data_IF_992681784861
#
_entry.id   IF_992681784861
#
_cell.length_a   1.000
_cell.length_b   1.000
_cell.length_c   1.000
_cell.angle_alpha   90.00
_cell.angle_beta   90.00
_cell.angle_gamma   90.00
#
_symmetry.space_group_name_H-M   'P 1'
#
loop_
_entity.id
_entity.type
_entity.pdbx_description
1 polymer ?
#
# COMPACT_ATOMS: atom_id res chain seq x y z
N UNK A 1 14.18 9.38 -19.49
CA UNK A 1 14.86 9.56 -17.53
C UNK A 1 14.42 10.82 -17.31
N UNK A 2 12.99 11.17 -17.01
CA UNK A 2 13.06 12.24 -15.99
C UNK A 2 13.11 12.43 -15.05
N UNK A 3 13.64 13.41 -14.72
CA UNK A 3 14.31 13.70 -12.98
C UNK A 3 12.86 14.49 -12.58
N UNK A 4 12.09 13.28 -12.16
CA UNK A 4 10.56 13.98 -11.10
C UNK A 4 11.23 13.99 -9.50
N UNK A 5 12.29 13.68 -9.39
CA UNK A 5 13.01 13.95 -7.68
C UNK A 5 13.11 15.81 -7.88
N UNK A 6 13.10 17.02 -8.32
CA UNK A 6 13.08 18.23 -7.74
C UNK A 6 12.04 18.94 -7.70
N UNK A 7 10.50 18.29 -8.33
CA UNK A 7 9.77 19.41 -8.20
C UNK A 7 8.86 19.04 -6.88
N UNK A 8 8.70 17.70 -6.72
CA UNK A 8 8.26 17.30 -5.16
C UNK A 8 8.77 17.66 -4.15
N UNK A 9 9.41 17.49 -4.40
CA UNK A 9 10.92 17.46 -2.72
C UNK A 9 10.78 18.66 -2.20
N UNK A 10 10.34 19.49 -3.21
CA UNK A 10 10.75 21.13 -2.02
C UNK A 10 8.77 21.85 -1.85
N UNK A 11 7.63 20.80 -2.61
CA UNK A 11 6.34 21.55 -2.22
C UNK A 11 5.73 20.55 -1.14
N UNK A 12 5.63 19.36 -1.16
CA UNK A 12 5.15 18.68 0.36
C UNK A 12 5.61 18.62 1.47
N UNK A 13 6.70 18.93 1.74
CA UNK A 13 7.25 19.17 3.30
C UNK A 13 7.18 20.63 3.63
N UNK A 14 7.34 21.40 2.75
CA UNK A 14 7.07 22.83 3.08
C UNK A 14 5.89 23.47 3.52
N UNK A 15 4.34 22.51 3.77
CA UNK A 15 3.38 23.16 4.12
C UNK A 15 2.45 22.49 5.15
N UNK A 16 3.42 21.26 5.72
CA UNK A 16 2.46 20.70 6.66
C UNK A 16 3.47 19.76 7.59
N UNK A 17 3.91 20.56 8.89
CA UNK A 17 4.77 19.93 10.45
C UNK A 17 4.76 18.02 9.93
N UNK A 18 5.45 17.53 11.06
CA UNK A 18 6.02 16.35 11.16
C UNK A 18 4.71 15.66 11.16
N UNK A 19 4.38 14.74 10.88
CA UNK A 19 3.24 13.66 10.23
C UNK A 19 3.12 13.11 11.89
N UNK A 20 1.92 13.10 12.28
CA UNK A 20 1.41 12.64 13.83
C UNK A 20 0.99 12.02 14.38
N UNK A 21 0.61 11.56 13.16
CA UNK A 21 -0.53 10.36 13.14
C UNK A 21 -1.33 10.31 11.61
N UNK A 22 -1.43 8.57 11.35
CA UNK A 22 -1.16 8.40 9.97
C UNK A 22 -2.73 6.99 10.22
N UNK A 23 -3.38 6.95 9.51
CA UNK A 23 -4.37 5.85 9.02
C UNK A 23 -4.32 5.14 7.52
N UNK A 24 -3.86 3.66 7.50
CA UNK A 24 -4.30 3.32 6.48
C UNK A 24 -5.43 2.72 5.80
N UNK A 25 -5.51 2.63 5.01
CA UNK A 25 -7.09 2.29 4.27
C UNK A 25 -6.83 1.42 2.77
N UNK A 26 -7.48 0.36 2.28
CA UNK A 26 -7.50 -1.06 1.56
C UNK A 26 -8.20 -1.72 1.70
N UNK A 27 -7.45 -2.71 0.75
CA UNK A 27 -7.65 -4.11 0.96
C UNK A 27 -6.12 -5.05 1.52
N UNK A 28 -6.01 -6.10 1.34
CA UNK A 28 -5.12 -7.41 1.51
C UNK A 28 -3.58 -6.63 1.80
N UNK A 29 -3.37 -5.68 0.61
CA UNK A 29 -1.74 -5.47 0.42
C UNK A 29 -1.89 -4.38 1.98
N UNK A 30 -3.28 -3.40 2.04
CA UNK A 30 -2.65 -2.72 3.19
C UNK A 30 -2.99 -3.18 4.61
N UNK A 31 -3.72 -4.02 4.50
CA UNK A 31 -3.76 -4.87 5.89
C UNK A 31 -2.46 -6.01 6.49
N UNK A 32 -1.91 -6.44 5.19
CA UNK A 32 -0.42 -6.89 5.52
C UNK A 32 -0.49 -8.78 4.95
N UNK A 33 -1.17 -9.00 4.41
CA UNK A 33 -1.47 -10.27 3.98
C UNK A 33 -0.06 -10.76 3.42
N UNK A 34 0.51 -12.13 3.71
CA UNK A 34 1.47 -12.54 3.17
C UNK A 34 2.81 -12.16 4.39
N UNK A 35 2.22 -11.75 5.59
CA UNK A 35 3.53 -11.38 6.37
C UNK A 35 2.56 -11.76 7.96
N UNK A 36 2.51 -12.53 7.98
CA UNK A 36 1.94 -12.99 9.77
C UNK A 36 3.01 -12.10 10.80
N UNK A 37 2.75 -11.87 11.80
CA UNK A 37 3.23 -11.26 12.86
C UNK A 37 3.23 -12.44 14.12
N UNK A 38 3.78 -12.63 14.93
CA UNK A 38 4.09 -13.67 16.31
C UNK A 38 2.38 -13.97 16.77
N UNK A 39 1.00 -13.24 16.72
CA UNK A 39 -0.11 -12.99 17.65
C UNK A 39 -0.52 -13.95 15.97
N UNK A 40 -0.38 -13.85 14.85
CA UNK A 40 -0.90 -13.64 14.17
C UNK A 40 -1.74 -13.36 13.12
N UNK A 41 -1.58 -11.62 13.51
CA UNK A 41 -2.03 -10.27 13.11
C UNK A 41 -0.79 -10.03 12.08
N UNK A 42 -1.27 -9.52 10.89
CA UNK A 42 -1.04 -9.37 10.13
C UNK A 42 0.02 -7.86 10.04
N UNK A 43 1.69 -7.89 9.72
CA UNK A 43 2.41 -6.34 10.30
C UNK A 43 2.16 -5.87 8.70
N UNK A 44 2.48 -6.30 7.74
CA UNK A 44 3.12 -5.69 6.41
C UNK A 44 3.71 -4.51 6.15
N UNK A 45 3.23 -4.00 4.99
CA UNK A 45 4.31 -2.48 4.71
C UNK A 45 3.37 -1.29 5.46
N UNK A 46 2.14 -1.17 5.60
CA UNK A 46 1.56 -0.06 7.06
C UNK A 46 1.81 0.32 7.89
N UNK A 47 2.23 -1.24 8.62
CA UNK A 47 2.69 -1.02 10.39
C UNK A 47 4.28 -0.80 10.00
N UNK A 48 4.73 -1.35 9.13
CA UNK A 48 6.17 -0.62 9.07
C UNK A 48 6.83 0.91 8.85
N UNK A 49 5.39 1.31 8.22
CA UNK A 49 5.65 2.64 7.41
C UNK A 49 5.25 3.30 8.79
N UNK A 50 4.17 2.98 9.79
CA UNK A 50 4.13 3.83 10.71
C UNK A 50 4.78 4.18 11.50
N UNK A 51 6.19 2.91 11.89
CA UNK A 51 7.18 2.77 12.78
C UNK A 51 7.79 3.64 12.08
N UNK A 52 8.40 3.99 10.65
CA UNK A 52 9.34 4.52 10.15
C UNK A 52 8.71 6.18 10.30
N UNK A 53 7.57 6.42 10.34
CA UNK A 53 7.07 7.90 10.90
C UNK A 53 7.13 8.09 12.13
N UNK A 54 6.94 7.21 12.93
CA UNK A 54 7.30 7.63 14.81
C UNK A 54 8.48 7.70 15.04
N UNK A 55 9.51 6.90 14.30
CA UNK A 55 10.93 7.04 14.38
C UNK A 55 11.34 8.25 14.61
N UNK A 56 10.81 9.35 13.29
CA UNK A 56 11.29 10.30 12.97
C UNK A 56 11.27 11.94 13.89
N UNK A 57 10.09 11.68 14.63
CA UNK A 57 9.37 12.12 15.97
C UNK A 57 11.06 12.72 16.69
N UNK A 58 10.83 13.80 17.14
CA UNK A 58 11.80 13.93 18.88
C UNK A 58 11.30 13.32 19.99
N UNK A 59 12.62 12.79 20.32
CA UNK A 59 12.02 11.92 21.61
C UNK A 59 11.44 12.84 22.49
N UNK A 60 10.72 12.53 23.28
CA UNK A 60 9.94 12.83 24.49
C UNK A 60 10.53 13.90 25.43
N UNK A 61 10.48 14.81 25.66
CA UNK A 61 10.70 15.97 26.58
C UNK A 61 12.23 16.38 26.10
N UNK A 62 13.01 16.27 24.87
CA UNK A 62 14.09 16.84 24.46
C UNK A 62 14.37 17.98 24.14
N UNK A 63 12.67 18.73 23.59
CA UNK A 63 13.40 20.20 23.04
C UNK A 63 13.44 21.06 24.21
N UNK A 64 14.73 21.57 24.44
CA UNK A 64 15.17 22.36 25.36
C UNK A 64 14.40 23.99 25.51
N UNK A 65 13.78 24.02 23.84
CA UNK A 65 13.11 25.34 23.71
C UNK A 65 11.41 25.01 24.17
N UNK A 66 10.60 24.43 24.87
CA UNK A 66 9.62 23.91 25.35
C UNK A 66 8.57 25.36 25.39
N UNK A 67 8.69 26.26 24.74
CA UNK A 67 7.76 27.59 24.63
C UNK A 67 7.42 27.69 22.55
N UNK A 68 6.70 26.72 22.64
CA UNK A 68 5.85 26.82 21.09
C UNK A 68 6.82 26.35 19.93
N UNK A 69 6.65 24.79 20.41
CA UNK A 69 6.98 23.93 18.84
C UNK A 69 5.65 22.89 18.61
N UNK A 70 4.44 23.30 17.97
CA UNK A 70 3.88 21.95 17.72
C UNK A 70 3.86 20.68 17.15
N UNK A 71 4.96 20.05 17.36
CA UNK A 71 5.70 19.08 16.63
C UNK A 71 5.61 17.73 17.49
N UNK A 72 4.80 16.88 17.68
CA UNK A 72 4.30 15.81 18.15
C UNK A 72 5.59 14.81 18.41
N UNK A 73 5.95 14.30 19.95
CA UNK A 73 7.10 13.43 19.83
C UNK A 73 6.83 11.94 20.09
N UNK A 74 7.63 10.84 19.67
CA UNK A 74 7.97 9.95 19.00
C UNK A 74 6.80 9.13 19.88
N UNK A 75 6.46 9.45 21.31
CA UNK A 75 5.57 8.65 22.08
C UNK A 75 4.58 9.14 21.65
N UNK A 76 3.81 10.31 21.30
CA UNK A 76 2.50 11.15 20.78
C UNK A 76 2.22 10.11 19.64
N UNK A 77 2.54 9.44 18.43
CA UNK A 77 2.44 9.08 17.34
C UNK A 77 1.78 8.22 17.26
N UNK A 78 0.24 8.67 16.41
CA UNK A 78 -1.14 7.45 16.49
C UNK A 78 -1.10 7.14 14.98
N UNK A 79 -1.33 5.71 15.39
CA UNK A 79 -1.88 4.56 14.23
C UNK A 79 -3.19 4.15 13.67
N UNK A 80 -3.70 4.19 12.67
CA UNK A 80 -5.13 3.13 13.10
C UNK A 80 -4.26 2.32 11.27
N UNK A 81 -5.11 1.27 10.98
CA UNK A 81 -5.21 0.62 9.72
C UNK A 81 -6.36 -0.18 9.84
N UNK A 82 -7.52 0.40 8.76
CA UNK A 82 -8.60 0.31 8.39
C UNK A 82 -8.65 -0.73 7.39
N UNK A 83 -7.83 -1.50 7.07
CA UNK A 83 -7.76 -2.30 5.78
C UNK A 83 -8.49 -4.00 5.26
N UNK A 84 -9.37 -3.70 5.01
CA UNK A 84 -9.74 -5.51 5.04
C UNK A 84 -9.38 -6.41 3.57
N UNK A 85 -8.71 -7.22 3.97
CA UNK A 85 -8.87 -7.94 2.63
C UNK A 85 -9.94 -8.49 1.84
N UNK A 86 -10.01 -8.55 0.32
CA UNK A 86 -10.48 -8.94 -0.43
C UNK A 86 -11.62 -7.79 -0.49
N UNK A 87 -11.72 -6.84 -0.29
CA UNK A 87 -12.96 -5.52 -0.38
C UNK A 87 -12.62 -4.97 -1.68
N UNK A 88 -13.54 -4.50 -2.22
CA UNK A 88 -13.53 -3.82 -3.48
C UNK A 88 -13.64 -1.94 -2.93
N UNK A 89 -13.28 -1.59 -4.45
CA UNK A 89 -13.55 0.28 -4.06
C UNK A 89 -14.40 0.89 -3.76
N UNK A 90 -15.77 0.56 -4.10
CA UNK A 90 -16.60 0.85 -3.47
C UNK A 90 -16.89 0.39 -2.05
N UNK A 91 -16.55 -0.49 -1.21
CA UNK A 91 -16.74 -1.38 -0.11
C UNK A 91 -15.98 -0.18 0.66
N UNK A 92 -14.29 0.13 -0.14
CA UNK A 92 -13.54 0.70 0.88
C UNK A 92 -14.13 2.52 1.09
N UNK A 93 -14.62 2.34 0.14
CA UNK A 93 -15.23 4.05 -0.17
C UNK A 93 -16.46 3.86 1.25
N UNK A 94 -17.44 3.38 1.16
CA UNK A 94 -18.37 3.03 1.87
C UNK A 94 -17.89 2.62 3.42
N UNK A 95 -17.20 2.38 3.68
CA UNK A 95 -16.52 1.36 4.94
C UNK A 95 -15.60 2.21 5.57
N UNK A 96 -14.38 2.37 5.48
CA UNK A 96 -13.05 3.24 5.35
C UNK A 96 -12.80 4.22 5.38
N UNK A 97 -13.71 5.15 4.22
CA UNK A 97 -13.21 6.22 3.77
C UNK A 97 -14.23 7.66 4.82
N UNK A 98 -15.37 7.25 5.58
CA UNK A 98 -16.21 7.97 6.46
C UNK A 98 -15.33 7.85 7.79
N UNK A 99 -14.74 6.66 8.05
CA UNK A 99 -14.20 6.61 9.32
C UNK A 99 -13.00 7.07 9.09
N UNK A 100 -12.12 6.95 7.96
CA UNK A 100 -10.47 7.94 7.83
C UNK A 100 -10.72 9.48 7.80
N UNK A 101 -12.02 9.90 7.55
CA UNK A 101 -12.18 11.55 7.87
C UNK A 101 -12.66 11.82 9.30
N UNK A 102 -13.45 10.81 10.22
CA UNK A 102 -13.51 11.27 10.98
C UNK A 102 -12.65 11.08 12.45
N UNK A 103 -11.40 10.17 12.05
CA UNK A 103 -10.20 10.52 12.75
C UNK A 103 -9.29 11.82 12.31
N UNK A 104 -9.39 11.78 10.82
CA UNK A 104 -8.85 13.28 10.46
C UNK A 104 -6.75 12.86 10.96
N UNK A 105 -6.60 11.60 10.47
CA UNK A 105 -5.27 11.91 10.93
C UNK A 105 -4.69 13.16 9.52
N UNK A 106 -2.98 13.32 9.94
CA UNK A 106 -2.03 14.20 9.31
C UNK A 106 -1.91 13.45 7.70
N UNK A 107 -1.92 12.09 7.86
CA UNK A 107 -1.76 11.22 6.48
C UNK A 107 -2.80 9.77 6.48
N UNK A 108 -3.47 10.03 4.95
CA UNK A 108 -3.99 8.54 4.83
C UNK A 108 -3.17 8.23 3.85
N UNK A 109 -3.05 6.85 3.61
CA UNK A 109 -2.62 6.10 2.53
C UNK A 109 -3.63 5.37 2.06
N UNK A 110 -4.12 5.45 0.81
CA UNK A 110 -5.27 4.82 -0.12
C UNK A 110 -4.84 3.77 -1.05
N UNK A 111 -5.02 3.04 -0.86
CA UNK A 111 -4.77 1.96 -1.89
C UNK A 111 -5.92 1.20 -2.45
N UNK A 112 -6.35 1.33 -2.96
CA UNK A 112 -7.99 0.60 -3.78
C UNK A 112 -7.65 0.39 -4.96
N UNK A 113 -9.36 -0.62 -5.72
CA UNK A 113 -9.34 -0.83 -7.03
C UNK A 113 -8.73 -1.81 -7.64
N UNK A 114 -7.56 -2.71 -7.06
CA UNK A 114 -6.52 -3.30 -7.37
C UNK A 114 -7.75 -5.06 -7.33
N UNK A 115 -8.57 -5.28 -6.76
CA UNK A 115 -9.73 -6.43 -6.50
C UNK A 115 -10.42 -5.98 -7.56
N UNK A 116 -10.97 -5.03 -7.96
CA UNK A 116 -11.63 -4.48 -9.24
C UNK A 116 -11.45 -4.63 -10.65
N UNK A 117 -9.58 -4.25 -10.77
CA UNK A 117 -9.38 -4.54 -12.05
C UNK A 117 -8.83 -5.95 -12.83
N UNK A 118 -8.59 -6.83 -11.82
CA UNK A 118 -8.87 -8.75 -11.78
C UNK A 118 -9.54 -8.85 -11.66
N UNK A 119 -10.65 -8.33 -11.80
CA UNK A 119 -12.32 -8.61 -12.01
C UNK A 119 -12.45 -8.92 -13.77
N UNK A 120 -13.44 -9.99 -14.48
CA UNK A 120 -13.75 -10.18 -15.48
C UNK A 120 -14.83 -8.85 -15.70
N UNK A 121 -14.70 -8.06 -16.71
CA UNK A 121 -15.99 -7.39 -17.08
C UNK A 121 -15.49 -5.92 -16.87
N UNK A 122 -14.67 -5.87 -15.92
CA UNK A 122 -14.51 -4.83 -15.28
C UNK A 122 -13.26 -3.58 -16.34
N UNK A 123 -14.29 -2.45 -16.47
CA UNK A 123 -13.51 -1.24 -17.23
C UNK A 123 -12.35 -0.40 -16.04
N UNK A 124 -11.49 -0.46 -16.30
CA UNK A 124 -10.34 0.36 -15.79
C UNK A 124 -10.88 2.03 -15.49
N UNK A 125 -11.80 2.24 -16.68
CA UNK A 125 -12.25 4.08 -17.14
C UNK A 125 -13.03 4.43 -15.67
N UNK A 126 -14.05 3.67 -15.48
CA UNK A 126 -15.20 3.77 -14.54
C UNK A 126 -14.56 3.02 -13.29
N UNK A 127 -13.45 2.37 -12.92
CA UNK A 127 -12.78 2.47 -11.67
C UNK A 127 -12.25 3.20 -11.41
N UNK A 128 -11.53 3.88 -12.28
CA UNK A 128 -10.74 5.59 -12.24
C UNK A 128 -11.46 6.46 -11.55
N UNK A 129 -12.92 6.93 -12.13
CA UNK A 129 -13.93 7.53 -11.85
C UNK A 129 -14.07 7.34 -10.77
N UNK A 130 -14.61 6.03 -9.81
CA UNK A 130 -14.82 6.44 -8.54
C UNK A 130 -13.63 6.39 -7.68
N UNK A 131 -12.25 6.28 -8.06
CA UNK A 131 -11.24 5.89 -7.17
C UNK A 131 -11.09 7.53 -7.18
N UNK A 132 -11.37 8.37 -8.36
CA UNK A 132 -10.72 9.81 -8.09
C UNK A 132 -12.05 10.44 -7.13
N UNK A 133 -13.27 9.95 -7.41
CA UNK A 133 -14.46 10.80 -5.82
C UNK A 133 -14.14 10.43 -4.86
N UNK A 134 -13.47 8.97 -4.31
CA UNK A 134 -13.04 8.61 -3.35
C UNK A 134 -11.38 10.17 -2.75
N UNK A 135 -10.55 9.83 -4.06
CA UNK A 135 -9.91 10.93 -3.29
C UNK A 135 -9.90 12.59 -3.32
N UNK A 136 -10.74 12.89 -3.94
CA UNK A 136 -11.53 13.76 -4.02
C UNK A 136 -12.06 14.43 -2.07
N UNK A 137 -12.64 13.51 -1.84
CA UNK A 137 -13.32 13.39 -0.87
C UNK A 137 -12.33 13.70 0.38
N UNK A 138 -11.50 12.66 0.71
CA UNK A 138 -10.35 12.70 1.22
C UNK A 138 -9.37 13.48 1.20
N UNK A 139 -9.08 14.25 0.25
CA UNK A 139 -8.24 15.34 0.36
C UNK A 139 -8.62 16.81 0.76
N UNK A 140 -9.92 16.82 0.72
CA UNK A 140 -10.77 17.95 1.24
C UNK A 140 -10.89 17.75 2.77
N UNK A 141 -10.56 16.66 3.28
CA UNK A 141 -10.97 16.05 4.45
C UNK A 141 -10.10 15.86 5.90
N UNK A 142 -8.61 15.20 5.05
CA UNK A 142 -7.46 14.85 5.71
C UNK A 142 -6.54 15.70 5.63
N UNK A 143 -4.78 15.45 6.08
CA UNK A 143 -3.70 16.01 5.87
C UNK A 143 -2.99 15.99 4.53
N UNK A 144 -2.67 14.81 4.38
CA UNK A 144 -1.89 14.29 3.03
C UNK A 144 -2.67 13.32 3.02
N UNK A 145 -3.01 12.54 1.40
CA UNK A 145 -3.07 11.32 0.61
C UNK A 145 -2.39 11.23 -0.10
N UNK A 146 -1.26 10.02 0.39
CA UNK A 146 -0.44 9.06 -0.19
C UNK A 146 -1.55 8.14 -0.95
N UNK A 147 -1.39 8.09 -2.59
CA UNK A 147 -2.18 7.01 -3.35
C UNK A 147 -1.21 6.41 -3.66
N UNK A 148 -1.46 4.67 -3.87
CA UNK A 148 -0.74 3.45 -4.51
C UNK A 148 -0.84 2.82 -5.98
N UNK A 149 0.06 2.58 -6.54
CA UNK A 149 0.36 2.23 -7.88
C UNK A 149 -0.61 0.81 -8.15
N UNK A 150 -0.69 0.10 -9.06
CA UNK A 150 -0.65 -1.60 -8.97
C UNK A 150 0.50 -2.00 -9.55
N UNK A 151 1.17 -3.17 -9.14
CA UNK A 151 2.46 -4.16 -9.40
C UNK A 151 2.07 -4.41 -10.77
N UNK A 152 3.66 -4.16 -11.59
CA UNK A 152 3.83 -4.70 -13.02
C UNK A 152 3.10 -6.09 -12.82
N UNK A 153 2.75 -7.31 -13.73
CA UNK A 153 2.23 -8.19 -13.63
C UNK A 153 3.15 -9.05 -14.66
N UNK A 154 3.96 -8.39 -15.38
CA UNK A 154 4.38 -9.58 -16.62
C UNK A 154 4.92 -10.45 -16.13
N UNK A 155 5.59 -10.64 -14.85
CA UNK A 155 6.17 -11.86 -14.76
C UNK A 155 5.30 -12.86 -14.21
N UNK A 156 3.90 -12.71 -13.75
CA UNK A 156 3.13 -13.37 -13.46
C UNK A 156 2.13 -14.16 -13.61
N UNK A 157 2.25 -15.41 -13.92
CA UNK A 157 1.28 -16.51 -14.91
C UNK A 157 -0.49 -15.86 -14.31
N UNK A 158 -1.05 -16.01 -15.34
CA UNK A 158 -1.77 -15.57 -15.72
C UNK A 158 -1.96 -13.90 -15.57
N UNK A 159 -2.16 -13.46 -14.25
CA UNK A 159 -2.21 -12.05 -14.65
C UNK A 159 -1.48 -11.40 -15.66
N UNK A 160 -0.84 -11.92 -16.13
CA UNK A 160 0.23 -11.00 -17.20
C UNK A 160 -0.35 -10.67 -18.58
N UNK A 161 -1.98 -11.39 -18.83
CA UNK A 161 -2.57 -11.27 -19.53
C UNK A 161 -3.21 -9.63 -19.48
N UNK A 162 -3.57 -9.34 -17.86
CA UNK A 162 -4.21 -8.22 -17.38
C UNK A 162 -3.35 -6.76 -17.43
N UNK A 163 -2.35 -7.18 -17.51
CA UNK A 163 -0.81 -5.98 -17.87
C UNK A 163 -1.77 -4.55 -18.14
N UNK A 164 -1.87 -4.72 -19.57
CA UNK A 164 -2.22 -3.46 -20.53
C UNK A 164 -3.86 -2.66 -19.19
N UNK A 165 -4.94 -3.86 -18.63
CA UNK A 165 -5.47 -2.82 -17.85
C UNK A 165 -5.03 -2.89 -16.50
N UNK A 166 -4.45 -3.07 -15.98
CA UNK A 166 -3.45 -2.61 -14.98
C UNK A 166 -2.85 -1.78 -15.24
N UNK A 167 -1.62 -1.44 -16.37
CA UNK A 167 -1.25 -0.10 -17.03
C UNK A 167 -2.30 1.04 -17.09
N UNK A 168 -3.72 0.50 -17.67
CA UNK A 168 -4.56 2.19 -17.89
C UNK A 168 -5.08 2.45 -16.40
N UNK A 169 -5.12 1.69 -15.52
CA UNK A 169 -5.71 2.14 -14.38
C UNK A 169 -4.82 2.86 -13.89
N UNK A 170 -3.23 1.93 -13.77
CA UNK A 170 -2.12 2.71 -13.18
C UNK A 170 -2.04 4.41 -13.87
N UNK A 171 -2.09 4.39 -15.05
CA UNK A 171 -1.92 6.19 -15.78
C UNK A 171 -3.36 6.93 -15.32
N UNK A 172 -4.38 6.56 -14.99
CA UNK A 172 -5.12 7.26 -14.77
C UNK A 172 -4.91 7.87 -12.48
N UNK A 173 -4.62 6.94 -11.58
CA UNK A 173 -4.13 7.14 -10.74
C UNK A 173 -3.02 7.64 -10.71
N UNK A 174 -2.23 7.95 -11.49
CA UNK A 174 -1.18 9.13 -11.71
C UNK A 174 -1.62 10.04 -12.19
N UNK A 175 -2.67 10.48 -12.93
CA UNK A 175 -3.22 11.61 -13.26
C UNK A 175 -3.95 12.15 -12.07
N UNK A 176 -4.83 11.36 -11.41
CA UNK A 176 -5.29 11.83 -10.61
C UNK A 176 -4.50 12.16 -9.53
N UNK A 177 -3.71 11.96 -9.04
CA UNK A 177 -2.32 12.18 -8.20
C UNK A 177 -1.82 13.57 -8.28
N UNK A 178 -1.63 13.67 -10.16
CA UNK A 178 -1.10 15.14 -10.44
C UNK A 178 -2.18 16.71 -10.42
N UNK A 179 -3.90 16.12 -10.37
CA UNK A 179 -4.17 16.90 -9.84
C UNK A 179 -4.90 17.57 -8.72
N UNK A 180 -4.59 15.98 -7.64
CA UNK A 180 -5.34 16.27 -6.23
C UNK A 180 -3.77 16.44 -5.63
N UNK A 181 -2.39 16.98 -5.79
CA UNK A 181 -1.32 17.02 -5.39
C UNK A 181 -0.57 15.96 -4.13
N UNK A 182 -1.15 14.49 -4.37
CA UNK A 182 -1.11 13.30 -3.92
C UNK A 182 0.38 12.79 -3.93
N UNK A 183 1.06 12.33 -3.00
CA UNK A 183 2.37 11.66 -3.01
C UNK A 183 1.92 10.19 -3.63
N UNK A 184 2.83 9.63 -4.91
CA UNK A 184 2.37 8.15 -4.77
C UNK A 184 3.39 7.78 -4.89
N UNK A 185 2.89 6.31 -3.96
CA UNK A 185 3.58 5.20 -3.63
C UNK A 185 3.50 4.07 -5.69
N UNK A 186 4.64 4.31 -6.22
CA UNK A 186 4.86 4.05 -7.43
C UNK A 186 5.34 2.38 -7.19
N UNK A 187 4.25 1.21 -6.94
CA UNK A 187 4.44 0.15 -7.31
C UNK A 187 5.50 -0.35 -8.26
N UNK A 188 4.59 0.11 -9.57
CA UNK A 188 4.85 -0.57 -10.65
C UNK A 188 6.29 0.06 -11.05
N UNK A 189 7.05 0.46 -10.99
CA UNK A 189 8.32 1.05 -11.05
C UNK A 189 9.49 0.35 -9.66
N UNK A 190 8.88 0.23 -8.69
CA UNK A 190 9.77 -0.66 -7.72
C UNK A 190 10.22 -1.83 -8.23
N UNK A 191 11.60 -1.97 -8.98
CA UNK A 191 12.03 -3.27 -9.27
C UNK A 191 12.04 -4.46 -8.62
N UNK A 192 12.45 -3.97 -7.28
CA UNK A 192 13.02 -5.11 -6.79
C UNK A 192 11.72 -5.95 -6.24
N UNK A 193 10.47 -5.62 -6.57
CA UNK A 193 9.28 -5.81 -5.84
C UNK A 193 9.07 -7.43 -7.13
N UNK A 194 9.70 -6.99 -8.63
CA UNK A 194 9.76 -7.98 -9.58
C UNK A 194 10.05 -9.29 -8.91
N UNK A 195 10.93 -9.71 -8.66
CA UNK A 195 11.72 -10.84 -8.35
C UNK A 195 10.06 -11.50 -7.38
N UNK A 196 10.22 -13.02 -7.61
CA UNK A 196 9.27 -14.00 -6.54
C UNK A 196 9.25 -13.95 -5.38
N UNK A 197 10.82 -13.74 -4.63
CA UNK A 197 11.37 -13.25 -3.21
C UNK A 197 10.40 -12.42 -2.75
N UNK A 198 10.05 -11.44 -3.47
CA UNK A 198 9.22 -10.36 -2.79
C UNK A 198 7.48 -10.78 -2.57
N UNK A 199 7.37 -11.92 -2.93
CA UNK A 199 6.04 -12.51 -3.01
C UNK A 199 6.13 -13.85 -2.14
N UNK A 200 4.61 -13.78 -1.35
CA UNK A 200 4.49 -15.02 -0.76
C UNK A 200 4.27 -16.44 -1.10
N UNK A 201 3.83 -17.40 -0.99
CA UNK A 201 3.50 -18.90 -1.78
C UNK A 201 2.68 -18.30 -2.29
N UNK A 202 1.39 -17.65 -2.31
CA UNK A 202 0.18 -17.66 -3.37
C UNK A 202 0.63 -16.67 -3.88
N UNK A 203 1.93 -15.90 -4.65
CA UNK A 203 1.97 -15.32 -5.41
C UNK A 203 0.96 -14.21 -5.53
N UNK A 204 0.18 -13.62 -5.18
CA UNK A 204 -0.55 -12.45 -4.84
C UNK A 204 -0.20 -11.59 -3.91
N UNK A 205 0.16 -11.80 -2.79
CA UNK A 205 0.59 -10.92 -1.73
C UNK A 205 2.39 -10.92 -1.39
N UNK A 206 2.57 -9.73 -0.69
CA UNK A 206 4.16 -9.64 -0.66
C UNK A 206 4.39 -10.70 0.28
N UNK A 207 5.35 -10.77 0.41
CA UNK A 207 6.36 -11.51 1.83
C UNK A 207 6.62 -10.47 2.64
N UNK A 208 6.97 -10.73 4.01
CA UNK A 208 8.16 -9.84 4.88
C UNK A 208 8.52 -8.82 4.24
N UNK A 209 9.31 -9.45 3.35
CA UNK A 209 10.24 -8.41 2.76
C UNK A 209 10.28 -8.01 1.73
N UNK A 210 9.03 -8.37 0.67
CA UNK A 210 8.67 -7.38 -0.15
C UNK A 210 7.64 -6.39 0.59
N UNK A 211 7.13 -6.53 1.83
CA UNK A 211 6.46 -5.40 2.62
C UNK A 211 7.58 -4.89 3.61
N UNK A 212 8.75 -4.71 3.47
CA UNK A 212 9.70 -4.10 4.23
C UNK A 212 10.16 -3.29 2.54
N UNK A 213 10.62 -3.78 1.64
CA UNK A 213 10.82 -2.68 0.48
C UNK A 213 9.74 -1.63 0.20
N UNK A 214 8.23 -1.90 0.60
CA UNK A 214 7.51 -1.09 0.20
C UNK A 214 7.46 -0.22 0.80
N UNK A 215 7.86 -0.37 2.16
CA UNK A 215 7.52 0.10 3.51
C UNK A 215 8.91 1.69 3.56
N UNK A 216 10.09 0.93 2.63
CA UNK A 216 11.09 1.60 2.82
C UNK A 216 10.59 3.04 1.66
N UNK A 217 10.24 2.16 0.54
CA UNK A 217 9.61 2.93 -0.81
C UNK A 217 8.68 4.08 -0.52
N UNK A 218 7.73 3.72 0.39
CA UNK A 218 6.48 4.16 0.63
C UNK A 218 6.94 5.98 2.07
N UNK A 219 8.24 5.36 2.84
CA UNK A 219 8.88 6.61 3.22
C UNK A 219 9.66 7.01 2.53
N UNK A 220 10.49 7.28 1.28
CA UNK A 220 11.56 7.92 0.52
C UNK A 220 10.21 9.17 -0.02
N UNK A 221 9.22 8.15 -0.45
CA UNK A 221 8.42 9.24 -1.22
C UNK A 221 7.40 9.95 -0.75
N UNK A 222 7.85 9.77 0.95
CA UNK A 222 7.33 10.79 2.44
C UNK A 222 8.79 11.60 2.32
N UNK A 223 9.55 11.87 1.93
CA UNK A 223 10.84 12.46 2.04
C UNK A 223 11.81 12.18 3.25
N UNK A 224 11.39 10.61 3.55
CA UNK A 224 12.21 10.31 5.43
C UNK A 224 13.72 9.63 3.86
N UNK A 225 14.83 9.84 4.92
CA UNK A 225 16.33 9.42 4.67
C UNK A 225 15.58 7.50 5.02
N UNK A 226 15.87 6.60 4.94
CA UNK A 226 15.53 4.87 4.84
C UNK A 226 16.89 4.21 5.15
N UNK A 227 16.83 3.18 6.14
CA UNK A 227 17.81 2.55 6.64
C UNK A 227 18.77 1.88 5.30
N UNK A 228 17.74 1.79 4.26
CA UNK A 228 18.39 0.69 3.35
C UNK A 228 17.57 1.05 1.88
N UNK A 229 18.02 0.99 0.72
CA UNK A 229 17.47 1.08 -0.31
C UNK A 229 16.65 -0.22 -0.70
N UNK A 230 15.25 0.47 -0.92
CA UNK A 230 14.06 -0.30 -1.60
C UNK A 230 14.06 -1.26 -2.61
N UNK A 231 14.96 -0.58 -3.46
CA UNK A 231 15.58 -1.14 -5.02
C UNK A 231 16.47 -2.16 -4.47
N UNK A 232 17.22 -2.41 -3.73
CA UNK A 232 18.60 -3.09 -3.51
C UNK A 232 18.53 -4.75 -4.11
N UNK A 233 19.07 -4.94 -5.03
CA UNK A 233 19.15 -5.87 -5.76
C UNK A 233 19.21 -7.03 -4.56
N UNK A 234 18.68 -7.99 -4.89
CA UNK A 234 18.56 -9.57 -4.16
C UNK A 234 19.94 -10.55 -4.20
N UNK A 235 20.25 -10.78 -3.14
CA UNK A 235 21.21 -12.09 -3.58
C UNK A 235 20.85 -12.75 -5.00
N UNK A 236 22.48 -12.74 -5.52
CA UNK A 236 21.90 -13.93 -6.64
C UNK A 236 21.94 -15.23 -6.28
N UNK A 237 21.05 -15.76 -6.79
CA UNK A 237 20.51 -17.72 -7.05
C UNK A 237 20.74 -18.35 -8.19
N UNK A 238 21.47 -19.76 -7.67
CA UNK A 238 21.72 -20.54 -9.28
C UNK A 238 20.23 -20.56 -9.98
N UNK A 239 20.04 -20.36 -11.62
CA UNK A 239 19.02 -20.50 -12.43
C UNK A 239 17.98 -21.70 -11.66
N UNK A 240 16.80 -21.69 -11.92
CA UNK A 240 16.10 -23.37 -11.78
C UNK A 240 15.84 -23.27 -12.91
N UNK A 241 15.69 -24.81 -12.77
CA UNK A 241 15.27 -26.03 -14.31
C UNK A 241 13.86 -25.88 -14.78
N UNK A 242 13.76 -25.41 -16.24
CA UNK A 242 12.30 -25.38 -16.38
C UNK A 242 10.92 -26.17 -16.03
N UNK A 243 11.61 -27.47 -16.09
CA UNK A 243 10.79 -28.49 -15.20
C UNK A 243 10.38 -28.27 -14.03
N UNK A 244 11.52 -28.06 -13.07
CA UNK A 244 11.22 -27.24 -11.76
C UNK A 244 10.28 -25.97 -11.57
N UNK A 245 10.45 -25.17 -12.75
CA UNK A 245 9.48 -24.02 -12.49
C UNK A 245 7.96 -24.42 -12.85
N UNK A 246 7.57 -25.53 -14.10
CA UNK A 246 6.28 -25.94 -14.36
C UNK A 246 5.70 -26.66 -13.35
N UNK A 247 6.36 -27.56 -12.58
CA UNK A 247 6.07 -28.47 -11.39
C UNK A 247 5.72 -27.95 -10.53
N UNK A 248 6.20 -26.12 -9.78
CA UNK A 248 6.21 -25.40 -9.04
C UNK A 248 4.69 -24.55 -9.36
N UNK A 249 4.71 -24.42 -10.56
CA UNK A 249 3.31 -23.34 -11.30
C UNK A 249 2.28 -24.09 -11.56
N UNK A 250 1.84 -25.68 -11.63
CA UNK A 250 1.00 -26.30 -11.44
C UNK A 250 0.50 -26.72 -9.98
N UNK A 251 1.85 -27.14 -8.63
CA UNK A 251 1.24 -26.86 -7.13
C UNK A 251 0.79 -25.46 -6.94
N UNK A 252 1.14 -24.19 -7.21
CA UNK A 252 0.79 -23.17 -6.88
C UNK A 252 -0.62 -22.74 -7.53
N UNK A 253 -1.09 -23.35 -9.00
CA UNK A 253 -2.14 -23.08 -9.45
C UNK A 253 -3.72 -23.75 -8.93
N UNK A 254 -3.05 -25.60 -8.58
CA UNK A 254 -4.10 -26.08 -7.45
C UNK A 254 -4.13 -25.26 -6.14
N UNK A 255 -2.89 -25.44 -5.68
CA UNK A 255 -3.35 -25.27 -4.26
C UNK A 255 -4.10 -23.43 -3.80
N UNK A 256 -3.70 -22.43 -4.81
CA UNK A 256 -3.75 -21.05 -4.48
C UNK A 256 -4.96 -20.41 -5.73
N UNK A 257 -5.12 -20.10 -6.68
CA UNK A 257 -5.31 -20.29 -7.79
C UNK A 257 -6.65 -20.75 -8.10
N UNK A 258 -6.91 -22.26 -8.28
CA UNK A 258 -8.22 -22.69 -8.33
C UNK A 258 -9.05 -22.39 -7.03
N UNK A 259 -9.13 -22.30 -6.12
CA UNK A 259 -10.03 -21.97 -4.74
C UNK A 259 -10.16 -20.73 -4.43
N UNK A 260 -9.60 -20.46 -5.02
CA UNK A 260 -9.67 -18.58 -5.49
C UNK A 260 -10.61 -18.29 -6.29
N UNK A 261 -10.54 -18.19 -7.90
CA UNK A 261 -11.11 -18.83 -8.81
C UNK A 261 -12.78 -18.98 -7.95
N UNK A 262 -13.10 -20.45 -7.69
CA UNK A 262 -13.92 -20.86 -6.56
C UNK A 262 -14.91 -19.93 -5.49
N UNK A 263 -13.77 -19.50 -4.97
CA UNK A 263 -14.50 -18.60 -4.48
C UNK A 263 -15.14 -17.59 -4.62
N UNK A 264 -14.69 -16.74 -5.74
CA UNK A 264 -14.92 -15.39 -6.70
C UNK A 264 -16.15 -15.66 -7.37
N UNK A 265 -16.56 -17.33 -7.85
CA UNK A 265 -17.49 -17.64 -8.38
C UNK A 265 -19.18 -17.71 -7.68
N UNK A 266 -18.67 -17.89 -6.77
CA UNK A 266 -19.49 -18.17 -5.63
C UNK A 266 -19.93 -16.68 -4.77
N UNK A 267 -19.19 -15.90 -4.93
CA UNK A 267 -19.27 -14.60 -4.33
C UNK A 267 -18.84 -14.72 -2.86
N UNK A 268 -17.83 -15.50 -2.38
CA UNK A 268 -17.26 -15.43 -1.04
C UNK A 268 -16.27 -14.30 -1.00
N UNK A 269 -15.98 -13.72 -0.23
CA UNK A 269 -14.67 -13.09 -0.12
C UNK A 269 -13.72 -13.51 1.53
N UNK A 270 -12.36 -13.25 0.70
CA UNK A 270 -11.65 -13.95 2.21
C UNK A 270 -12.04 -12.74 3.68
N UNK A 271 -12.42 -11.57 3.77
CA UNK A 271 -12.70 -10.55 4.12
C UNK A 271 -13.77 -10.29 4.74
N UNK A 272 -15.64 -11.46 4.44
CA UNK A 272 -16.53 -11.02 4.66
C UNK A 272 -16.73 -11.23 6.35
N UNK A 273 -15.58 -11.46 7.13
CA UNK A 273 -15.43 -11.70 8.67
C UNK A 273 -14.46 -11.36 9.23
N UNK A 274 -13.84 -10.46 8.58
CA UNK A 274 -12.27 -9.93 8.98
C UNK A 274 -13.00 -8.63 9.24
N UNK A 275 -12.55 -7.83 10.57
CA UNK A 275 -12.35 -6.86 10.92
C UNK A 275 -11.58 -5.97 10.88
N UNK A 276 -11.05 -4.65 10.52
CA UNK A 276 -9.37 -3.81 10.86
C UNK A 276 -8.91 -4.34 11.85
N UNK A 277 -7.92 -4.43 11.72
CA UNK A 277 -7.07 -4.99 13.07
C UNK A 277 -6.45 -4.01 13.95
N UNK A 278 -6.62 -2.49 13.41
CA UNK A 278 -6.86 -1.02 14.13
C UNK A 278 -7.47 -0.50 13.61
N UNK A 279 -8.74 -0.18 13.95
CA UNK A 279 -9.84 0.95 13.72
C UNK A 279 -9.54 2.02 14.00
N UNK A 280 -8.82 2.21 15.23
CA UNK A 280 -8.75 3.60 15.91
C UNK A 280 -7.21 3.98 15.66
N UNK A 281 -6.99 5.24 15.54
CA UNK A 281 -5.79 6.32 16.20
C UNK A 281 -5.30 6.14 17.54
N UNK A 282 -4.23 4.54 17.83
CA UNK A 282 -3.92 4.64 18.37
C UNK A 282 -2.58 4.61 18.60
N UNK A 283 -1.65 5.32 20.33
CA UNK A 283 -0.54 5.13 20.03
C UNK A 283 0.18 3.82 19.38
N UNK A 284 1.20 3.78 18.82
CA UNK A 284 2.26 2.50 17.74
C UNK A 284 2.56 1.59 18.82
#
# INVERSE_FOLDING_TARGET
>A
MADDSRNIQQGVINRQGAIGSYAAIGDSFTEGVGDPGPDGTFVGWADRLAVLLADRLPEPGTTADAEVSPVPAHGDFRYANLAVRGRLLDQIVEEQVPRAKELAPDLVSFCAGGNDIIRPGTDPDDVAERFERAVADLTGSVGTVMITTGFDTRGVPVLRHLRGKIATYTAHVRAIADRYDCPVLDLWSLRSVQDRRAWDGDRLHLSPEGHTRVALRAAQVLGLDVPADPDQEWPPQAPRGTLEVRRDDIHWAREYLVPWIGRRLRGESSGDHVEPKRPDLLPL
#
